data_IF_330999101450
#
_entry.id   IF_330999101450
#
_cell.length_a   1.000
_cell.length_b   1.000
_cell.length_c   1.000
_cell.angle_alpha   90.00
_cell.angle_beta   90.00
_cell.angle_gamma   90.00
#
_symmetry.space_group_name_H-M   'P 1'
#
loop_
_entity.id
_entity.type
_entity.pdbx_description
1 polymer ?
#
# COMPACT_ATOMS: atom_id res chain seq x y z
N UNK A 1 -2.41 -8.51 -16.19
CA UNK A 1 -2.56 -9.13 -15.22
C UNK A 1 -3.09 -8.23 -13.87
N UNK A 2 -3.68 -9.00 -13.49
CA UNK A 2 -4.36 -8.54 -11.80
C UNK A 2 -2.66 -8.33 -10.91
N UNK A 3 -2.92 -7.55 -10.29
CA UNK A 3 -1.48 -6.87 -9.57
C UNK A 3 -1.30 -7.09 -7.96
N UNK A 4 -2.90 -7.37 -7.12
CA UNK A 4 -3.71 -7.70 -5.60
C UNK A 4 -2.51 -6.36 -5.42
N UNK A 5 -2.22 -6.79 -3.85
CA UNK A 5 -1.99 -5.98 -3.16
C UNK A 5 -0.62 -4.86 -3.69
N UNK A 6 0.55 -4.96 -4.54
CA UNK A 6 1.08 -3.97 -5.32
C UNK A 6 -0.03 -2.92 -5.50
N UNK A 7 -0.82 -2.76 -5.67
CA UNK A 7 -2.08 -1.64 -5.76
C UNK A 7 -1.75 -0.36 -4.84
N UNK A 8 -1.64 -1.18 -3.30
CA UNK A 8 -1.20 0.08 -2.37
C UNK A 8 0.25 0.85 -2.45
N UNK A 9 1.14 0.55 -3.30
CA UNK A 9 2.50 1.46 -3.59
C UNK A 9 1.36 2.64 -4.68
N UNK A 10 0.57 2.71 -5.45
CA UNK A 10 -0.11 3.74 -6.01
C UNK A 10 -1.25 4.38 -5.05
N UNK A 11 -1.45 3.63 -4.40
CA UNK A 11 -2.26 4.36 -2.88
C UNK A 11 -1.64 5.33 -2.26
N UNK A 12 -0.65 4.86 -2.05
CA UNK A 12 0.38 5.43 -1.17
C UNK A 12 1.42 6.39 -1.72
N UNK A 13 1.69 6.47 -3.13
CA UNK A 13 1.74 7.52 -3.78
C UNK A 13 1.01 8.90 -3.91
N UNK A 14 -0.50 8.42 -3.81
CA UNK A 14 -1.14 9.50 -4.26
C UNK A 14 -1.43 10.12 -3.17
N UNK A 15 -1.65 9.60 -1.90
CA UNK A 15 -1.56 10.20 -0.59
C UNK A 15 -0.71 11.05 0.09
N UNK A 16 1.26 10.42 -0.35
CA UNK A 16 2.16 11.25 -0.25
C UNK A 16 2.00 12.57 -1.01
N UNK A 17 1.07 12.70 -2.02
CA UNK A 17 1.31 13.80 -3.06
C UNK A 17 0.70 15.39 -2.72
N UNK A 18 -0.55 14.49 -1.64
CA UNK A 18 -0.91 15.69 -0.43
C UNK A 18 -0.25 16.44 0.39
N UNK A 19 -0.86 17.60 0.87
CA UNK A 19 -0.48 18.13 2.02
C UNK A 19 0.42 17.27 3.30
N UNK A 20 1.86 17.73 3.38
CA UNK A 20 2.32 16.73 4.86
C UNK A 20 1.83 16.80 5.94
N UNK A 21 0.73 17.90 6.34
CA UNK A 21 0.18 18.14 7.86
C UNK A 21 -1.31 16.65 7.37
N UNK A 22 -1.78 16.43 6.22
CA UNK A 22 -2.87 15.30 6.48
C UNK A 22 -2.10 13.83 6.94
N UNK A 23 -1.04 13.86 7.02
CA UNK A 23 -0.60 12.60 7.27
C UNK A 23 -0.87 12.62 8.93
N UNK A 24 -1.22 13.76 9.98
CA UNK A 24 -1.40 13.78 11.02
C UNK A 24 -3.09 13.66 11.68
N UNK A 25 -3.63 13.60 10.16
CA UNK A 25 -5.17 13.60 10.74
C UNK A 25 -5.50 12.48 10.72
N UNK A 26 -6.77 12.66 12.01
CA UNK A 26 -6.96 11.31 12.68
C UNK A 26 -8.32 10.75 11.47
N UNK A 27 -8.61 9.45 11.44
CA UNK A 27 -9.62 8.68 10.78
C UNK A 27 -9.94 7.94 12.26
N UNK A 28 -11.43 7.79 12.09
CA UNK A 28 -12.14 6.47 12.53
C UNK A 28 -12.29 5.41 11.31
N UNK A 29 -12.31 4.50 11.50
CA UNK A 29 -12.04 2.81 10.79
C UNK A 29 -13.97 2.79 11.19
N UNK A 30 -14.63 2.64 9.66
CA UNK A 30 -16.00 2.09 9.34
C UNK A 30 -15.98 1.08 9.27
N UNK A 31 -17.65 0.27 9.43
CA UNK A 31 -17.87 -0.69 8.77
C UNK A 31 -17.77 -0.97 7.26
N UNK A 32 -17.83 0.04 6.83
CA UNK A 32 -17.92 0.66 5.32
C UNK A 32 -16.14 0.40 4.88
N UNK A 33 -15.24 0.44 5.70
CA UNK A 33 -13.96 0.04 5.78
C UNK A 33 -13.41 -1.68 5.33
N UNK A 34 -14.82 -2.11 5.91
CA UNK A 34 -14.61 -3.98 5.78
C UNK A 34 -14.45 -4.83 4.28
N UNK A 35 -13.44 -5.40 4.33
CA UNK A 35 -13.55 -5.69 2.85
C UNK A 35 -15.13 -7.12 2.73
N UNK A 36 -15.89 -6.63 1.69
CA UNK A 36 -16.95 -7.23 1.35
C UNK A 36 -16.49 -8.18 -0.08
N UNK A 37 -15.75 -8.00 -0.41
CA UNK A 37 -15.35 -8.59 -1.78
C UNK A 37 -14.57 -10.33 -1.92
N UNK A 38 -13.73 -10.03 -1.01
CA UNK A 38 -12.86 -11.50 -0.59
C UNK A 38 -12.78 -11.70 0.67
N UNK A 39 -13.31 -10.91 1.63
CA UNK A 39 -13.60 -11.30 2.92
C UNK A 39 -11.75 -11.89 3.71
N UNK A 40 -11.66 -10.62 2.88
CA UNK A 40 -10.19 -10.60 3.83
C UNK A 40 -10.09 -10.17 5.50
N UNK A 41 -9.45 -10.98 5.99
CA UNK A 41 -9.14 -10.65 7.49
C UNK A 41 -8.25 -9.00 7.91
N UNK A 42 -8.63 -8.31 8.61
CA UNK A 42 -7.60 -7.25 9.05
C UNK A 42 -7.60 -6.85 10.71
N UNK A 43 -6.30 -6.83 10.85
CA UNK A 43 -6.24 -6.36 12.55
C UNK A 43 -6.43 -5.14 13.18
N UNK A 44 -7.25 -4.19 12.69
CA UNK A 44 -7.71 -2.83 12.54
C UNK A 44 -9.05 -3.19 12.97
N UNK A 45 -9.68 -2.92 14.33
CA UNK A 45 -10.37 -3.05 14.74
C UNK A 45 -11.48 -1.61 14.06
N UNK A 46 -12.98 -2.05 13.67
CA UNK A 46 -13.71 -0.99 13.27
C UNK A 46 -14.14 -0.22 14.93
N UNK A 47 -14.51 0.94 14.52
CA UNK A 47 -14.32 1.91 15.55
C UNK A 47 -13.45 2.26 16.36
N UNK A 48 -12.26 2.24 15.95
CA UNK A 48 -10.62 2.21 16.40
C UNK A 48 -10.47 3.78 15.38
N UNK A 49 -9.83 4.47 16.04
CA UNK A 49 -8.98 5.90 15.43
C UNK A 49 -7.45 5.83 15.05
N UNK A 50 -7.40 6.16 13.73
CA UNK A 50 -5.88 6.07 13.37
C UNK A 50 -5.32 7.13 12.72
N UNK A 51 -4.36 7.25 12.79
CA UNK A 51 -3.73 8.98 11.69
C UNK A 51 -3.31 8.31 10.22
N UNK A 52 -3.77 9.47 9.53
CA UNK A 52 -3.42 8.93 7.75
C UNK A 52 -2.41 7.91 7.98
N UNK A 53 -0.41 8.77 8.74
CA UNK A 53 0.26 8.12 8.49
C UNK A 53 0.56 6.84 8.85
N UNK A 54 -0.34 6.34 10.28
CA UNK A 54 -0.46 4.84 10.70
C UNK A 54 -0.81 3.90 9.75
N UNK A 55 -2.10 4.71 9.48
CA UNK A 55 -3.02 3.20 8.07
C UNK A 55 -2.30 2.99 6.62
N UNK A 56 -1.30 4.46 6.60
CA UNK A 56 -0.32 4.30 5.22
C UNK A 56 0.63 3.13 5.73
N UNK A 57 1.22 3.40 6.81
CA UNK A 57 2.45 2.15 7.38
C UNK A 57 1.95 0.83 7.19
N UNK A 58 0.93 0.84 7.63
CA UNK A 58 -0.16 -0.50 8.14
C UNK A 58 -0.67 -1.31 6.85
N UNK A 59 -0.39 -0.35 5.53
CA UNK A 59 -1.65 -0.69 4.30
C UNK A 59 0.56 -1.01 3.55
N UNK A 60 1.51 -0.45 3.36
CA UNK A 60 2.86 -0.99 3.26
C UNK A 60 3.45 -2.19 3.47
N UNK A 61 3.38 -2.11 5.00
CA UNK A 61 4.42 -3.14 5.40
C UNK A 61 3.40 -4.14 6.30
N UNK A 62 2.22 -4.11 6.38
CA UNK A 62 1.48 -5.14 6.64
C UNK A 62 0.49 -5.68 5.33
N UNK A 63 0.38 -4.56 4.09
CA UNK A 63 -0.61 -5.21 3.25
C UNK A 63 -2.42 -4.86 3.95
N UNK A 64 -2.37 -4.60 4.79
CA UNK A 64 -3.57 -3.87 5.23
C UNK A 64 -4.77 -4.10 4.56
N UNK A 65 -5.65 -4.45 4.26
CA UNK A 65 -7.02 -3.88 3.21
C UNK A 65 -7.69 -2.72 3.68
N UNK A 66 -8.22 -2.89 4.68
CA UNK A 66 -9.12 -2.12 5.53
C UNK A 66 -8.19 -1.28 5.67
N UNK A 67 -7.32 -0.49 6.19
CA UNK A 67 -6.00 0.69 6.17
C UNK A 67 -6.25 1.19 4.66
N UNK A 68 -5.89 0.03 3.78
CA UNK A 68 -6.25 1.01 2.24
C UNK A 68 -7.44 1.88 1.46
N UNK A 69 -8.31 0.88 2.42
CA UNK A 69 -9.72 1.02 2.14
C UNK A 69 -10.07 2.42 2.65
N UNK A 70 -10.18 2.68 3.99
CA UNK A 70 -10.22 3.83 5.13
C UNK A 70 -9.25 5.15 4.43
N UNK A 71 -8.34 5.05 4.31
CA UNK A 71 -7.18 5.66 2.67
C UNK A 71 -7.94 6.49 1.77
N UNK A 72 -8.16 5.52 0.91
CA UNK A 72 -9.37 5.51 -0.30
C UNK A 72 -10.52 6.40 -0.03
N UNK A 73 -11.22 6.23 0.85
CA UNK A 73 -12.48 6.88 1.58
C UNK A 73 -12.61 8.15 2.23
N UNK A 74 -11.37 8.51 2.86
CA UNK A 74 -10.93 9.71 3.47
C UNK A 74 -10.27 10.86 2.72
N UNK A 75 -10.04 9.95 1.66
CA UNK A 75 -9.08 11.07 0.25
C UNK A 75 -10.06 12.12 0.30
N UNK A 76 -9.73 13.56 0.23
CA UNK A 76 -10.61 15.09 -0.11
C UNK A 76 -11.33 14.65 -1.74
N UNK A 77 -13.34 14.24 -1.55
CA UNK A 77 -13.97 14.06 -2.35
C UNK A 77 -14.34 12.71 -2.54
N UNK A 78 -13.51 11.37 -1.38
CA UNK A 78 -14.01 10.45 -1.12
C UNK A 78 -13.31 9.23 -2.22
N UNK A 79 -13.23 8.23 -2.09
CA UNK A 79 -13.15 7.14 -3.04
C UNK A 79 -13.37 7.10 -4.18
N UNK A 80 -14.39 7.79 -5.20
CA UNK A 80 -14.30 8.12 -6.39
C UNK A 80 -13.24 8.95 -6.95
N UNK A 81 -12.80 9.93 -6.42
CA UNK A 81 -11.99 11.33 -6.51
C UNK A 81 -10.62 10.47 -6.35
N UNK A 82 -10.50 9.46 -5.13
CA UNK A 82 -8.89 8.83 -4.96
C UNK A 82 -9.00 7.78 -6.03
N UNK A 83 -9.55 7.16 -6.78
CA UNK A 83 -9.68 6.56 -7.87
C UNK A 83 -9.00 7.26 -9.07
N UNK A 84 -9.94 8.05 -9.25
CA UNK A 84 -9.37 8.93 -10.14
C UNK A 84 -7.82 9.95 -10.52
N UNK A 85 -7.89 10.02 -9.57
CA UNK A 85 -6.16 10.29 -9.12
C UNK A 85 -5.04 9.44 -8.88
N UNK A 86 -5.54 8.04 -8.81
CA UNK A 86 -4.53 6.62 -9.03
C UNK A 86 -4.57 6.89 -10.25
N UNK A 87 -5.94 6.65 -11.57
CA UNK A 87 -5.39 6.47 -12.43
C UNK A 87 -4.62 7.71 -13.40
N UNK A 88 -5.22 9.14 -12.79
CA UNK A 88 -4.64 9.93 -13.50
C UNK A 88 -2.63 10.26 -13.13
N UNK A 89 -2.55 9.92 -12.44
CA UNK A 89 -1.11 9.20 -11.64
C UNK A 89 -0.13 8.52 -12.49
N UNK A 90 -1.34 7.11 -12.74
CA UNK A 90 -0.66 6.06 -13.75
C UNK A 90 -0.15 6.56 -14.95
N UNK A 91 -1.63 7.53 -15.71
CA UNK A 91 -1.32 8.32 -16.70
C UNK A 91 0.25 9.30 -17.05
N UNK A 92 0.30 9.89 -15.83
CA UNK A 92 1.46 11.47 -15.94
C UNK A 92 2.87 10.65 -15.44
N UNK A 93 2.79 9.41 -15.21
CA UNK A 93 3.98 8.92 -14.94
C UNK A 93 4.51 7.62 -16.14
N UNK A 94 3.57 7.67 -16.96
CA UNK A 94 3.66 7.00 -18.58
C UNK A 94 3.19 5.50 -18.21
N UNK A 95 2.41 4.76 -17.35
CA UNK A 95 1.54 3.68 -17.50
C UNK A 95 0.54 3.60 -18.04
N UNK A 96 0.63 2.91 -19.45
CA UNK A 96 -0.79 3.22 -20.13
C UNK A 96 -1.34 2.11 -20.01
N UNK A 97 -1.01 0.92 -19.26
CA UNK A 97 -1.95 -0.28 -19.03
C UNK A 97 -1.91 -0.11 -18.14
N UNK A 98 -1.80 0.23 -16.80
CA UNK A 98 -2.08 0.30 -15.39
C UNK A 98 -3.31 1.40 -15.43
N UNK A 99 -4.31 0.36 -14.64
CA UNK A 99 -5.59 0.96 -14.31
C UNK A 99 -5.91 0.41 -12.82
N UNK A 100 -6.38 1.02 -12.59
CA UNK A 100 -7.29 1.06 -10.99
C UNK A 100 -8.55 1.02 -10.41
N UNK A 101 -9.47 0.16 -9.66
CA UNK A 101 -10.85 0.50 -9.47
C UNK A 101 -10.52 0.40 -7.58
N UNK A 102 -9.94 -0.37 -7.18
CA UNK A 102 -9.50 0.19 -5.74
C UNK A 102 -8.41 0.33 -5.45
N UNK A 103 -8.22 0.54 -4.23
CA UNK A 103 -6.88 1.23 -3.19
C UNK A 103 -6.27 -0.23 -2.25
N UNK A 104 -6.95 -1.22 -2.78
CA UNK A 104 -6.14 -2.17 -1.75
C UNK A 104 -5.75 -3.45 -2.71
N UNK A 105 -6.27 -3.58 -4.23
CA UNK A 105 -5.95 -4.62 -4.59
C UNK A 105 -6.78 -5.71 -4.80
N UNK A 106 -7.90 -5.80 -3.97
CA UNK A 106 -8.89 -6.80 -3.33
C UNK A 106 -9.31 -7.01 -5.67
N UNK A 107 -9.64 -5.66 -6.10
CA UNK A 107 -10.51 -5.72 -7.18
C UNK A 107 -9.68 -6.46 -8.12
N UNK A 108 -9.70 -7.52 -9.04
CA UNK A 108 -9.13 -7.97 -10.07
C UNK A 108 -8.95 -7.07 -11.18
N UNK A 109 -9.49 -5.92 -11.38
CA UNK A 109 -9.49 -5.01 -12.65
C UNK A 109 -8.37 -4.39 -12.22
N UNK A 110 -7.94 -4.29 -11.12
CA UNK A 110 -6.39 -3.48 -11.23
C UNK A 110 -5.42 -4.65 -11.31
N UNK A 111 -5.07 -3.47 -12.94
CA UNK A 111 -4.29 -4.44 -13.59
C UNK A 111 -3.39 -3.81 -13.78
N UNK A 112 -1.89 -4.32 -14.48
CA UNK A 112 -0.79 -3.83 -14.90
C UNK A 112 0.26 -4.61 -15.90
N UNK A 113 1.43 -4.24 -16.28
CA UNK A 113 2.12 -4.91 -16.91
C UNK A 113 3.56 -5.11 -16.23
N UNK A 114 4.40 -6.24 -16.20
CA UNK A 114 5.60 -6.26 -15.72
C UNK A 114 6.23 -4.97 -15.29
N UNK A 115 6.55 -4.69 -16.78
CA UNK A 115 7.35 -4.34 -17.44
C UNK A 115 6.70 -2.75 -16.57
N UNK A 116 5.66 -2.26 -16.76
CA UNK A 116 4.93 -0.95 -15.87
C UNK A 116 4.73 -0.91 -14.39
N UNK A 117 5.01 -1.94 -13.66
CA UNK A 117 4.85 -2.21 -12.42
C UNK A 117 6.60 -1.83 -11.99
N UNK A 118 7.21 -2.40 -12.78
CA UNK A 118 8.82 -2.20 -12.53
C UNK A 118 8.95 -0.68 -12.41
N UNK A 119 8.90 -0.31 -13.22
CA UNK A 119 8.33 1.48 -13.64
C UNK A 119 7.64 2.24 -12.22
N UNK A 120 6.67 1.78 -11.41
CA UNK A 120 5.53 2.07 -10.54
C UNK A 120 6.46 2.10 -9.39
N UNK A 121 7.18 0.99 -9.34
CA UNK A 121 8.13 0.73 -7.83
C UNK A 121 8.81 1.76 -8.37
N UNK A 122 9.65 1.62 -8.85
CA UNK A 122 11.02 2.96 -9.42
C UNK A 122 10.40 4.57 -8.83
N UNK A 123 9.16 4.84 -8.96
CA UNK A 123 8.54 5.97 -8.92
C UNK A 123 8.20 6.24 -7.23
N UNK A 124 7.75 4.95 -6.90
CA UNK A 124 7.43 4.81 -5.52
C UNK A 124 8.38 4.76 -4.12
N UNK A 125 9.77 4.24 -4.76
CA UNK A 125 10.79 4.52 -4.51
C UNK A 125 11.46 5.76 -4.53
N UNK A 126 10.60 6.94 -5.15
CA UNK A 126 11.41 7.96 -4.60
C UNK A 126 10.70 8.65 -3.63
N UNK A 127 9.65 8.27 -2.64
CA UNK A 127 9.16 8.90 -1.26
C UNK A 127 9.73 8.28 -0.28
N UNK A 128 10.44 8.87 0.17
CA UNK A 128 11.12 8.31 1.45
C UNK A 128 9.71 7.99 2.75
N UNK A 129 9.06 7.89 2.75
CA UNK A 129 8.01 7.28 3.53
C UNK A 129 7.29 5.44 2.78
N UNK A 130 7.49 5.74 1.77
CA UNK A 130 7.06 4.53 1.63
C UNK A 130 8.57 3.68 1.22
N UNK A 131 9.56 3.94 0.96
CA UNK A 131 10.50 3.08 1.77
C UNK A 131 10.67 2.70 2.97
N UNK A 132 10.63 3.99 3.91
CA UNK A 132 10.55 3.35 5.32
C UNK A 132 9.31 2.34 5.72
N UNK A 133 8.02 2.74 5.57
CA UNK A 133 7.44 1.89 5.84
C UNK A 133 7.13 0.33 5.12
N UNK A 134 8.00 0.76 4.01
CA UNK A 134 8.07 -0.68 3.32
C UNK A 134 8.58 -1.75 3.57
N UNK A 135 9.32 -1.17 4.56
CA UNK A 135 10.76 -2.40 4.32
C UNK A 135 11.18 -2.43 5.87
N UNK A 136 10.03 -2.25 6.89
CA UNK A 136 9.99 -2.30 8.34
C UNK A 136 9.48 -3.61 8.64
N UNK A 137 10.33 -4.12 9.49
CA UNK A 137 10.19 -5.58 9.70
C UNK A 137 8.31 -5.89 10.95
N UNK A 138 8.57 -4.84 11.59
CA UNK A 138 7.32 -4.99 12.69
C UNK A 138 6.99 -3.48 13.72
N UNK A 139 5.63 -3.58 13.25
CA UNK A 139 5.44 -2.73 14.79
C UNK A 139 4.16 -2.75 15.56
N UNK A 140 4.45 -1.83 16.31
CA UNK A 140 3.02 -1.79 17.91
C UNK A 140 2.92 -0.83 17.57
N UNK A 141 1.22 -0.37 17.70
CA UNK A 141 0.16 0.53 17.93
C UNK A 141 -0.70 0.27 19.04
N UNK A 142 -0.18 1.28 19.63
CA UNK A 142 -1.49 1.29 20.85
C UNK A 142 -2.82 1.76 20.73
N UNK A 143 -4.15 0.47 20.80
CA UNK A 143 -5.30 1.55 20.21
C UNK A 143 -6.15 1.37 21.48
N UNK A 144 -7.00 1.88 21.87
CA UNK A 144 -7.93 1.38 22.88
C UNK A 144 -7.32 0.42 24.25
N UNK A 145 -6.34 1.22 24.66
CA UNK A 145 -5.98 0.38 25.79
C UNK A 145 -5.00 -1.54 25.67
N UNK A 146 -5.24 -1.64 24.05
CA UNK A 146 -4.75 -2.69 23.50
C UNK A 146 -3.40 -2.61 22.83
N UNK A 147 -2.67 -2.97 22.65
CA UNK A 147 -1.29 -3.78 21.72
C UNK A 147 -1.85 -4.44 20.68
N UNK A 148 -1.24 -3.53 19.70
CA UNK A 148 -1.66 -4.55 18.22
C UNK A 148 -0.46 -4.29 17.63
N UNK A 149 0.47 -5.85 17.45
CA UNK A 149 1.55 -5.77 16.76
C UNK A 149 0.73 -6.34 15.61
N UNK A 150 1.68 -5.71 14.32
CA UNK A 150 1.51 -6.16 12.62
C UNK A 150 3.14 -6.34 12.30
N UNK A 151 3.62 -7.13 11.56
CA UNK A 151 4.55 -7.94 10.87
C UNK A 151 4.48 -7.44 9.14
N UNK A 152 5.55 -7.19 8.73
CA UNK A 152 5.87 -6.91 7.34
C UNK A 152 5.47 -8.53 6.33
N UNK A 153 4.86 -8.44 5.61
CA UNK A 153 4.16 -9.37 4.72
C UNK A 153 5.26 -10.12 3.95
N UNK A 154 6.36 -9.57 3.73
CA UNK A 154 8.04 -10.46 2.91
C UNK A 154 8.78 -10.43 4.43
N UNK A 155 9.11 -11.94 3.78
CA UNK A 155 9.76 -12.66 4.69
C UNK A 155 11.57 -12.03 4.16
N UNK A 156 11.75 -11.76 3.24
CA UNK A 156 13.14 -11.01 2.92
C UNK A 156 13.54 -9.90 3.91
N UNK A 157 12.20 -8.88 4.12
CA UNK A 157 12.21 -7.90 5.18
C UNK A 157 12.54 -8.39 6.33
N UNK A 158 11.47 -9.32 6.94
CA UNK A 158 11.41 -9.70 8.10
C UNK A 158 12.84 -10.54 8.94
N UNK A 159 13.50 -11.24 7.70
CA UNK A 159 14.95 -11.86 8.15
C UNK A 159 16.06 -11.17 7.83
N UNK A 160 15.96 -10.32 7.43
CA UNK A 160 17.11 -9.09 6.77
C UNK A 160 18.04 -9.59 6.07
N UNK A 161 17.33 -10.85 4.88
CA UNK A 161 18.58 -11.47 4.21
C UNK A 161 18.37 -10.83 2.77
N UNK A 162 18.38 -9.30 2.44
CA UNK A 162 18.81 -8.09 1.35
C UNK A 162 18.97 -7.08 2.34
N UNK A 163 19.90 -6.93 3.04
CA UNK A 163 20.30 -5.43 4.01
C UNK A 163 20.04 -4.00 3.06
N UNK A 164 20.63 -4.12 1.90
CA UNK A 164 20.66 -2.90 0.74
C UNK A 164 19.11 -3.08 -0.08
N UNK A 165 17.86 -3.91 0.39
CA UNK A 165 16.89 -3.51 0.01
C UNK A 165 15.95 -2.36 0.62
N UNK A 166 15.51 -1.45 0.08
CA UNK A 166 14.74 0.05 0.27
C UNK A 166 13.44 -0.30 -0.70
N UNK A 167 12.80 -0.70 -1.15
CA UNK A 167 11.49 -0.82 -1.05
C UNK A 167 10.71 -2.50 -1.36
N UNK A 168 9.57 -2.36 -0.54
CA UNK A 168 9.39 -3.56 -0.98
C UNK A 168 7.52 -4.36 -0.84
N UNK A 169 7.68 -4.68 -2.12
CA UNK A 169 5.53 -4.84 -1.97
C UNK A 169 5.22 -6.36 -1.92
N UNK A 170 4.60 -7.09 -1.30
CA UNK A 170 3.62 -8.36 -1.66
C UNK A 170 2.46 -8.05 -2.09
N UNK A 171 1.94 -9.15 -2.96
CA UNK A 171 0.63 -9.10 -3.46
C UNK A 171 0.20 -10.69 -3.29
N UNK A 172 -1.23 -11.07 -3.06
CA UNK A 172 -1.95 -12.20 -3.57
C UNK A 172 -3.14 -12.07 -3.32
N UNK A 173 -3.70 -12.66 -4.95
CA UNK A 173 -5.26 -12.74 -5.05
C UNK A 173 -5.39 -14.29 -5.88
N UNK A 174 -6.28 -15.02 -5.84
CA UNK A 174 -6.24 -15.72 -6.57
C UNK A 174 -6.19 -15.93 -8.08
N UNK A 175 -6.87 -14.27 -8.52
CA UNK A 175 -6.57 -13.97 -10.09
C UNK A 175 -5.08 -13.48 -10.53
N UNK A 176 -4.03 -13.21 -9.05
CA UNK A 176 -3.02 -12.58 -9.64
C UNK A 176 -1.96 -13.34 -9.42
N UNK A 177 -2.70 -14.48 -8.51
CA UNK A 177 -1.13 -15.88 -7.67
C UNK A 177 -0.47 -14.93 -6.48
N UNK A 178 0.42 -15.00 -6.63
CA UNK A 178 1.80 -14.64 -5.74
C UNK A 178 2.68 -13.68 -6.60
N UNK A 179 2.13 -12.08 -6.21
CA UNK A 179 3.27 -11.11 -6.47
C UNK A 179 4.12 -10.72 -5.51
N UNK A 180 5.07 -10.01 -5.61
CA UNK A 180 6.20 -9.41 -5.24
C UNK A 180 6.95 -7.71 -5.88
N UNK A 181 6.98 -6.85 -5.61
CA UNK A 181 7.94 -6.28 -6.21
C UNK A 181 8.90 -5.60 -4.66
N UNK A 182 10.03 -5.47 -5.37
CA UNK A 182 11.18 -5.01 -4.62
C UNK A 182 12.52 -3.87 -5.16
N UNK A 183 12.86 -3.60 -4.14
CA UNK A 183 14.00 -2.25 -5.07
C UNK A 183 14.75 -2.27 -4.50
N UNK A 184 16.44 -2.56 -4.59
CA UNK A 184 17.55 -2.19 -3.83
C UNK A 184 18.76 -2.71 -4.65
N UNK A 185 19.67 -2.62 -3.73
CA UNK A 185 21.12 -2.52 -4.62
C UNK A 185 21.89 -4.11 -4.45
N UNK A 186 21.89 -4.49 -5.35
CA UNK A 186 23.20 -5.84 -5.84
C UNK A 186 24.36 -5.71 -6.78
N UNK A 187 25.51 -5.99 -5.68
CA UNK A 187 26.17 -6.03 -6.81
C UNK A 187 27.19 -4.37 -7.53
N UNK A 188 26.38 -3.50 -6.22
CA UNK A 188 26.27 -2.18 -6.72
C UNK A 188 25.72 -1.28 -7.64
N UNK A 189 24.75 -2.14 -8.22
CA UNK A 189 23.88 -1.89 -9.51
C UNK A 189 22.40 -1.88 -8.50
N UNK A 190 21.46 -0.67 -8.76
CA UNK A 190 20.13 -0.69 -8.15
C UNK A 190 19.30 -1.25 -9.25
N UNK A 191 18.53 -2.20 -8.80
CA UNK A 191 17.56 -3.68 -9.18
C UNK A 191 16.43 -3.19 -8.77
N UNK A 192 14.97 -3.46 -9.88
CA UNK A 192 13.79 -3.53 -9.24
C UNK A 192 13.50 -4.90 -10.03
#
# INVERSE_FOLDING_TARGET
VSMASLTKLMTAMVILDGPTSWLDATIAIEDSDVDTLKNSSSRVPVGSTWTVRELLHLALMASDNRAAHALGRVYPGGLPTMLAAMNKKARDVGLTATFFEDTSGLNPNNRTTPLELAYMTSHAAQYALIREFSTDQEETFHKNGKSLSFHNTNAVVRDQKWPSLWLSKTGFTNEAGRCVTMMGRLAGKDIT
#
